data_IF_611130350546
#
_entry.id   IF_611130350546
#
_cell.length_a   1.000
_cell.length_b   1.000
_cell.length_c   1.000
_cell.angle_alpha   90.00
_cell.angle_beta   90.00
_cell.angle_gamma   90.00
#
_symmetry.space_group_name_H-M   'P 1'
#
loop_
_entity.id
_entity.type
_entity.pdbx_description
1 polymer ?
#
# COMPACT_ATOMS: atom_id res chain seq x y z
N UNK A 1 5.44 -25.26 1.26
CA UNK A 1 4.93 -23.90 1.45
C UNK A 1 3.65 -23.86 1.10
N UNK A 2 2.85 -23.47 2.08
CA UNK A 2 1.16 -23.71 2.31
C UNK A 2 0.75 -22.37 1.20
N UNK A 3 -0.67 -22.65 0.84
CA UNK A 3 -1.07 -21.48 0.04
C UNK A 3 -1.93 -20.49 1.09
N UNK A 4 -0.99 -19.07 0.57
CA UNK A 4 -2.08 -17.83 1.73
C UNK A 4 -3.00 -17.20 1.27
N UNK A 5 -3.94 -17.32 1.79
CA UNK A 5 -4.75 -16.39 1.70
C UNK A 5 -4.25 -15.57 2.60
N UNK A 6 -3.72 -14.35 1.96
CA UNK A 6 -3.51 -13.41 2.64
C UNK A 6 -4.63 -12.23 2.85
N UNK A 7 -5.32 -12.75 4.06
CA UNK A 7 -6.27 -11.83 4.59
C UNK A 7 -5.40 -11.00 6.12
N UNK A 8 -5.55 -10.06 5.76
CA UNK A 8 -4.70 -9.45 7.24
C UNK A 8 -6.12 -8.96 8.04
N UNK A 9 -6.13 -10.50 8.71
CA UNK A 9 -7.34 -10.00 10.11
C UNK A 9 -6.59 -9.13 11.00
N UNK A 10 -7.40 -8.18 11.21
CA UNK A 10 -6.97 -7.01 12.46
C UNK A 10 -7.91 -7.59 13.59
N UNK A 11 -7.34 -9.10 14.18
CA UNK A 11 -7.71 -9.75 14.99
C UNK A 11 -7.22 -9.10 16.43
N UNK A 12 -7.65 -7.92 16.83
CA UNK A 12 -7.81 -7.14 18.23
C UNK A 12 -8.77 -7.71 19.00
N UNK A 13 -7.83 -8.74 19.69
CA UNK A 13 -7.99 -9.91 20.83
C UNK A 13 -7.10 -8.72 22.00
N UNK A 14 -7.12 -7.63 22.39
CA UNK A 14 -6.79 -6.67 23.18
C UNK A 14 -7.82 -6.84 24.30
N UNK A 15 -7.45 -7.97 24.92
CA UNK A 15 -7.82 -8.40 26.84
C UNK A 15 -7.08 -7.32 27.79
N UNK A 16 -7.88 -6.17 27.24
CA UNK A 16 -7.59 -4.74 28.00
C UNK A 16 -8.26 -4.67 29.67
N UNK A 17 -7.37 -5.75 29.86
CA UNK A 17 -7.77 -5.68 31.83
C UNK A 17 -7.82 -4.09 32.17
N UNK A 18 -8.88 -4.31 32.95
CA UNK A 18 -8.92 -2.58 33.77
C UNK A 18 -8.92 -1.65 33.49
N UNK A 19 -10.08 -0.59 32.91
CA UNK A 19 -10.43 0.12 33.49
C UNK A 19 -10.20 2.01 32.77
N UNK A 20 -10.50 2.06 31.96
CA UNK A 20 -10.87 3.15 31.68
C UNK A 20 -12.22 3.62 31.01
N UNK A 21 -12.47 4.94 31.65
CA UNK A 21 -14.21 5.16 31.61
C UNK A 21 -14.86 5.49 30.27
N UNK A 22 -16.19 5.80 30.43
CA UNK A 22 -17.14 6.14 29.33
C UNK A 22 -17.06 7.62 28.16
N UNK A 23 -16.64 7.44 27.18
CA UNK A 23 -16.26 8.23 25.79
C UNK A 23 -17.92 8.17 25.28
N UNK A 24 -18.67 9.24 25.41
CA UNK A 24 -20.09 8.77 24.46
C UNK A 24 -19.84 9.28 23.49
N UNK A 25 -20.00 8.23 22.42
CA UNK A 25 -19.77 9.03 20.51
C UNK A 25 -21.85 8.16 20.32
N UNK A 26 -22.40 9.40 20.56
CA UNK A 26 -23.48 9.20 19.37
C UNK A 26 -23.67 8.86 18.34
N UNK A 27 -24.37 8.00 17.70
CA UNK A 27 -24.63 8.09 16.19
C UNK A 27 -25.98 8.12 16.17
N UNK A 28 -27.04 8.92 15.59
CA UNK A 28 -27.99 8.87 15.11
C UNK A 28 -28.22 8.52 14.38
N UNK A 29 -29.48 7.71 14.43
CA UNK A 29 -30.04 6.60 13.28
C UNK A 29 -30.66 7.00 12.42
N UNK A 30 -30.00 6.72 11.22
CA UNK A 30 -31.54 7.19 9.63
C UNK A 30 -31.19 5.74 9.66
N UNK A 31 -32.34 5.49 9.49
CA UNK A 31 -32.91 4.43 8.63
C UNK A 31 -33.67 4.54 7.24
N UNK A 32 -32.99 3.96 6.47
CA UNK A 32 -34.01 3.56 5.13
C UNK A 32 -33.36 2.92 4.13
N UNK A 33 -33.79 1.58 3.59
CA UNK A 33 -34.19 0.98 2.44
C UNK A 33 -32.72 0.90 1.57
N UNK A 34 -33.03 -0.82 1.34
CA UNK A 34 -32.30 -0.75 -0.04
C UNK A 34 -31.97 -2.50 -0.11
N UNK A 35 -32.73 -3.22 -0.89
CA UNK A 35 -32.66 -4.55 -0.70
C UNK A 35 -31.82 -4.72 -2.34
N UNK A 36 -31.03 -6.23 -2.09
CA UNK A 36 -30.08 -6.65 -3.11
C UNK A 36 -28.38 -6.28 -3.08
N UNK A 37 -27.80 -7.06 -2.41
CA UNK A 37 -26.03 -7.13 -2.69
C UNK A 37 -25.59 -8.21 -3.36
N UNK A 38 -26.05 -7.92 -4.65
CA UNK A 38 -25.05 -9.11 -5.58
C UNK A 38 -24.03 -9.36 -4.87
N UNK A 39 -22.74 -10.90 -5.39
CA UNK A 39 -21.40 -11.70 -4.99
C UNK A 39 -20.79 -10.82 -5.85
N UNK A 40 -20.66 -9.63 -6.06
CA UNK A 40 -20.14 -9.07 -7.76
C UNK A 40 -19.87 -7.60 -6.71
N UNK A 41 -18.27 -7.17 -6.17
CA UNK A 41 -17.75 -6.25 -6.31
C UNK A 41 -16.45 -6.60 -6.78
N UNK A 42 -15.60 -7.21 -5.93
CA UNK A 42 -14.24 -7.72 -6.00
C UNK A 42 -13.66 -8.16 -7.48
N UNK A 43 -14.37 -9.08 -8.04
CA UNK A 43 -14.48 -10.28 -9.06
C UNK A 43 -13.94 -8.82 -10.61
N UNK A 44 -14.40 -7.64 -10.41
CA UNK A 44 -14.29 -6.77 -11.85
C UNK A 44 -12.89 -5.89 -11.76
N UNK A 45 -12.19 -6.26 -10.70
CA UNK A 45 -11.41 -5.58 -11.10
C UNK A 45 -9.78 -6.36 -11.06
N UNK A 46 -10.15 -7.79 -11.48
CA UNK A 46 -9.19 -8.91 -11.77
C UNK A 46 -9.52 -9.06 -12.77
N UNK A 47 -10.66 -8.51 -13.91
CA UNK A 47 -10.90 -9.20 -14.98
C UNK A 47 -10.28 -8.34 -15.84
N UNK A 48 -9.59 -7.37 -15.81
CA UNK A 48 -8.87 -6.53 -16.45
C UNK A 48 -7.24 -7.43 -17.03
N UNK A 49 -6.60 -7.78 -15.84
CA UNK A 49 -5.43 -8.80 -16.31
C UNK A 49 -5.24 -9.82 -16.06
N UNK A 50 -6.62 -10.59 -15.88
CA UNK A 50 -7.16 -12.25 -15.83
C UNK A 50 -5.99 -12.63 -14.90
N UNK A 51 -5.64 -12.41 -14.21
CA UNK A 51 -4.85 -13.06 -13.33
C UNK A 51 -3.15 -13.58 -13.66
N UNK A 52 -3.24 -13.30 -14.77
CA UNK A 52 -1.40 -13.74 -15.50
C UNK A 52 -0.14 -12.81 -14.95
N UNK A 53 -0.31 -11.81 -14.28
CA UNK A 53 0.20 -10.46 -13.94
C UNK A 53 0.43 -10.26 -12.72
N UNK A 54 1.71 -9.79 -11.83
CA UNK A 54 1.87 -9.45 -10.52
C UNK A 54 2.10 -8.45 -10.66
N UNK A 55 2.26 -6.90 -9.93
CA UNK A 55 2.30 -6.10 -10.24
C UNK A 55 3.86 -5.78 -9.28
N UNK A 56 4.99 -4.97 -9.95
CA UNK A 56 6.00 -5.01 -9.58
C UNK A 56 6.16 -3.24 -9.47
N UNK A 57 7.24 -2.73 -8.38
CA UNK A 57 7.56 -2.23 -7.92
C UNK A 57 9.24 -1.37 -7.92
N UNK A 58 9.72 -0.54 -8.69
CA UNK A 58 11.42 -0.22 -8.48
C UNK A 58 12.49 -0.88 -7.29
N UNK A 59 13.05 -1.89 -7.07
CA UNK A 59 13.93 -2.42 -5.92
C UNK A 59 14.39 -1.08 -5.25
N UNK A 60 14.77 -0.01 -6.16
CA UNK A 60 15.70 1.15 -6.03
C UNK A 60 14.81 2.03 -4.95
N UNK A 61 15.69 2.22 -3.67
CA UNK A 61 15.05 2.90 -2.80
C UNK A 61 15.26 4.42 -3.50
N UNK A 62 14.40 5.23 -3.67
CA UNK A 62 14.56 6.37 -3.74
C UNK A 62 14.75 7.40 -2.79
N UNK A 63 15.82 7.27 -2.48
CA UNK A 63 16.37 8.37 -1.15
C UNK A 63 16.43 10.00 -1.41
N UNK A 64 15.64 10.19 -2.60
CA UNK A 64 15.46 11.23 -3.27
C UNK A 64 13.91 12.11 -2.87
N UNK A 65 13.04 11.58 -1.95
CA UNK A 65 12.03 12.75 -1.88
C UNK A 65 11.93 13.33 -0.61
N UNK A 66 13.47 14.16 -0.70
CA UNK A 66 13.32 15.63 0.71
C UNK A 66 12.21 16.19 -0.22
N UNK A 67 11.34 16.03 0.53
CA UNK A 67 10.48 16.95 1.38
C UNK A 67 10.44 18.37 1.65
N UNK A 68 10.28 19.50 0.45
CA UNK A 68 10.76 20.43 0.29
C UNK A 68 9.71 21.34 1.09
N UNK A 69 10.01 22.05 2.64
CA UNK A 69 9.12 22.62 3.20
C UNK A 69 9.59 23.89 2.27
N UNK A 70 7.86 24.87 2.21
CA UNK A 70 7.65 26.37 1.10
C UNK A 70 8.26 26.82 2.29
N UNK A 71 9.04 27.90 2.31
CA UNK A 71 9.11 29.22 2.95
C UNK A 71 8.08 29.62 2.75
N UNK A 72 7.21 30.57 4.24
CA UNK A 72 6.13 31.21 4.25
C UNK A 72 6.52 33.05 3.63
N UNK A 73 5.92 33.36 3.32
CA UNK A 73 5.98 34.51 2.18
C UNK A 73 6.06 35.74 2.81
N UNK A 74 6.36 36.53 3.67
CA UNK A 74 5.42 37.23 4.73
C UNK A 74 5.42 39.05 3.73
N UNK A 75 4.24 39.68 4.35
CA UNK A 75 4.25 41.06 3.66
C UNK A 75 4.45 42.28 2.84
N UNK A 76 4.04 42.25 1.55
CA UNK A 76 4.22 43.47 0.64
C UNK A 76 3.47 44.59 1.18
N UNK A 77 4.63 45.65 1.64
CA UNK A 77 3.92 47.41 1.61
C UNK A 77 3.65 47.26 0.29
N UNK A 78 2.13 48.35 0.24
CA UNK A 78 1.36 48.93 -1.14
C UNK A 78 1.65 50.14 -1.20
N UNK A 79 2.56 50.01 -2.21
CA UNK A 79 3.18 51.26 -3.23
C UNK A 79 2.23 51.84 -4.00
N UNK A 80 1.64 52.86 -3.85
CA UNK A 80 0.91 53.61 -4.59
C UNK A 80 1.17 53.85 -6.06
N UNK A 81 0.21 53.24 -6.91
CA UNK A 81 0.38 53.17 -8.17
C UNK A 81 0.04 54.01 -8.97
N UNK A 82 0.42 54.81 -10.03
CA UNK A 82 0.22 55.68 -10.94
C UNK A 82 -0.44 55.44 -11.60
N UNK A 83 -1.54 55.77 -12.49
CA UNK A 83 -2.01 55.04 -14.10
C UNK A 83 -0.98 54.65 -14.68
N UNK A 84 -0.46 55.28 -14.94
CA UNK A 84 0.92 55.12 -16.13
C UNK A 84 1.64 53.73 -15.98
N UNK A 85 2.42 53.82 -14.01
CA UNK A 85 2.60 52.57 -13.81
C UNK A 85 1.84 51.07 -13.68
N UNK A 86 0.46 51.65 -13.59
CA UNK A 86 -0.28 50.15 -13.23
C UNK A 86 -0.59 49.76 -15.25
N UNK A 87 -0.22 50.90 -16.00
CA UNK A 87 -0.03 50.25 -17.52
C UNK A 87 0.73 49.69 -18.02
N UNK A 88 2.10 49.76 -17.69
CA UNK A 88 3.17 49.20 -17.55
C UNK A 88 3.36 47.85 -17.26
N UNK A 89 3.09 47.35 -15.50
CA UNK A 89 2.67 46.13 -15.13
C UNK A 89 1.76 45.40 -15.21
N UNK A 90 0.71 45.88 -16.20
CA UNK A 90 -0.33 45.20 -17.14
C UNK A 90 0.19 44.30 -18.15
N UNK A 91 0.61 45.48 -18.29
CA UNK A 91 1.61 45.06 -20.03
C UNK A 91 2.44 43.86 -20.01
N UNK A 92 3.24 44.52 -18.83
CA UNK A 92 4.63 43.32 -18.22
C UNK A 92 3.98 41.66 -17.73
N UNK A 93 3.20 41.70 -16.95
CA UNK A 93 2.26 40.45 -16.90
C UNK A 93 1.65 39.53 -17.92
N UNK A 94 1.62 40.30 -19.14
CA UNK A 94 0.29 39.94 -20.25
C UNK A 94 1.42 39.47 -21.28
N UNK A 95 2.92 40.33 -21.20
CA UNK A 95 3.43 39.25 -22.09
C UNK A 95 4.22 38.47 -20.91
N UNK A 96 4.99 38.33 -20.05
CA UNK A 96 4.75 37.37 -19.06
C UNK A 96 4.39 36.26 -19.26
N UNK A 97 3.07 36.41 -19.25
CA UNK A 97 2.14 35.59 -19.36
C UNK A 97 2.37 35.10 -20.61
N UNK A 98 1.95 35.69 -21.73
CA UNK A 98 2.07 35.30 -23.07
C UNK A 98 3.24 34.23 -23.41
N UNK A 99 4.34 35.00 -22.93
CA UNK A 99 5.58 34.20 -23.07
C UNK A 99 5.98 32.88 -22.30
N UNK A 100 5.22 32.78 -21.01
CA UNK A 100 4.67 31.19 -19.93
C UNK A 100 4.05 30.74 -20.76
N UNK A 101 2.98 30.79 -21.49
CA UNK A 101 1.82 30.07 -22.08
C UNK A 101 2.26 29.78 -23.59
N UNK A 102 3.33 30.39 -24.00
CA UNK A 102 4.26 30.10 -25.45
C UNK A 102 5.10 28.81 -25.20
N UNK A 103 5.95 29.31 -23.89
CA UNK A 103 7.00 28.07 -23.39
C UNK A 103 6.59 27.27 -23.38
N UNK A 104 5.45 27.03 -21.88
CA UNK A 104 4.53 25.99 -21.62
C UNK A 104 3.83 25.21 -22.95
N UNK A 105 3.25 26.03 -23.84
CA UNK A 105 2.85 24.75 -24.91
C UNK A 105 4.13 24.46 -25.62
N UNK A 106 4.87 24.70 -25.81
CA UNK A 106 6.34 24.22 -26.80
C UNK A 106 6.78 23.08 -25.88
N UNK A 107 6.85 23.23 -24.34
CA UNK A 107 7.18 22.30 -23.45
C UNK A 107 6.07 21.17 -23.62
N UNK A 108 5.13 21.44 -23.31
CA UNK A 108 3.79 20.08 -23.53
C UNK A 108 4.10 19.77 -25.17
N UNK A 109 4.71 20.11 -25.89
CA UNK A 109 4.89 19.25 -27.39
C UNK A 109 6.05 18.74 -27.48
N UNK A 110 6.82 19.08 -26.64
CA UNK A 110 8.20 17.83 -25.92
C UNK A 110 7.24 17.09 -24.74
N UNK A 111 6.91 15.41 -25.76
CA UNK A 111 7.07 14.85 -24.99
C UNK A 111 8.13 13.64 -24.59
N UNK A 112 8.44 14.21 -23.17
CA UNK A 112 9.40 13.79 -22.55
C UNK A 112 8.71 12.21 -22.21
N UNK A 113 9.59 11.07 -23.41
CA UNK A 113 8.95 9.65 -23.02
C UNK A 113 9.68 9.47 -21.49
N UNK A 114 8.42 9.42 -21.04
CA UNK A 114 8.35 8.71 -19.76
C UNK A 114 9.10 6.99 -19.97
N UNK A 115 10.28 6.84 -18.81
CA UNK A 115 10.68 5.76 -19.19
C UNK A 115 9.61 4.56 -18.90
N UNK A 116 9.75 3.71 -20.18
CA UNK A 116 8.52 2.75 -19.98
C UNK A 116 9.10 1.26 -18.77
N UNK A 117 9.00 1.64 -17.89
CA UNK A 117 9.46 0.49 -16.25
C UNK A 117 8.59 -0.20 -16.43
N UNK A 118 8.93 -1.50 -16.55
CA UNK A 118 7.77 -2.80 -16.54
C UNK A 118 7.44 -2.23 -15.17
N UNK A 119 5.44 -2.75 -15.06
CA UNK A 119 4.72 -2.56 -14.00
C UNK A 119 4.08 -3.59 -14.03
N UNK A 120 4.63 -4.85 -14.11
CA UNK A 120 4.22 -6.35 -13.87
C UNK A 120 4.87 -7.16 -14.30
N UNK A 121 5.26 -8.35 -13.50
CA UNK A 121 5.62 -9.24 -13.93
C UNK A 121 5.12 -10.29 -14.69
N UNK A 122 4.83 -11.15 -15.30
CA UNK A 122 3.80 -11.98 -16.28
C UNK A 122 3.84 -13.37 -15.27
N UNK A 123 3.26 -14.32 -14.66
CA UNK A 123 3.64 -14.98 -13.77
C UNK A 123 2.88 -16.30 -14.25
N UNK A 124 1.72 -15.78 -15.45
CA UNK A 124 0.97 -16.97 -16.00
C UNK A 124 -0.29 -17.06 -15.10
N UNK A 125 -1.19 -18.28 -15.33
CA UNK A 125 -2.65 -17.97 -14.70
C UNK A 125 -2.47 -18.04 -13.36
N UNK A 126 -2.66 -17.89 -12.81
CA UNK A 126 -3.42 -17.62 -11.55
C UNK A 126 -4.68 -18.36 -10.94
N UNK A 127 -4.93 -19.19 -10.43
CA UNK A 127 -6.24 -20.35 -10.27
C UNK A 127 -6.86 -19.77 -9.02
N UNK A 128 -8.10 -20.25 -8.30
CA UNK A 128 -8.37 -19.97 -7.38
C UNK A 128 -8.15 -21.37 -6.36
N UNK A 129 -8.05 -21.14 -5.16
CA UNK A 129 -8.22 -22.26 -4.59
C UNK A 129 -9.10 -22.30 -3.62
N UNK A 130 -9.79 -22.90 -2.94
CA UNK A 130 -10.53 -22.85 -1.27
C UNK A 130 -9.82 -23.54 -0.16
N UNK A 131 -9.56 -22.74 0.59
CA UNK A 131 -9.21 -23.14 2.46
C UNK A 131 -10.15 -22.63 3.36
N UNK A 132 -9.56 -23.46 4.35
CA UNK A 132 -9.96 -22.75 5.66
C UNK A 132 -8.84 -21.84 6.16
N UNK A 133 -9.39 -20.86 6.90
CA UNK A 133 -8.24 -20.02 8.09
C UNK A 133 -8.79 -20.47 9.53
N UNK A 134 -7.50 -20.75 9.49
CA UNK A 134 -7.18 -21.60 11.24
C UNK A 134 -6.15 -21.10 11.92
N UNK A 135 -6.50 -20.56 13.32
CA UNK A 135 -4.85 -20.05 13.44
C UNK A 135 -3.51 -20.83 13.64
N UNK A 136 -2.59 -19.97 13.53
CA UNK A 136 -1.24 -19.89 12.72
C UNK A 136 -0.38 -20.51 14.08
N UNK A 137 0.37 -21.90 13.71
CA UNK A 137 1.39 -22.05 14.79
C UNK A 137 2.21 -21.54 14.32
N UNK A 138 2.87 -21.09 13.22
CA UNK A 138 3.52 -20.30 12.16
C UNK A 138 3.13 -18.65 12.34
N UNK A 139 4.48 -18.44 12.25
CA UNK A 139 4.91 -16.78 11.81
C UNK A 139 4.44 -16.10 13.29
N UNK A 140 4.97 -16.45 14.65
CA UNK A 140 4.92 -15.92 15.62
C UNK A 140 5.79 -14.89 16.19
N UNK A 141 5.41 -13.85 17.23
CA UNK A 141 6.15 -12.64 16.91
C UNK A 141 7.62 -12.62 17.06
N UNK A 142 8.17 -13.68 17.53
CA UNK A 142 9.61 -14.07 17.87
C UNK A 142 10.44 -14.72 16.99
N UNK A 143 9.71 -15.23 16.18
CA UNK A 143 10.17 -16.36 15.03
C UNK A 143 10.90 -15.68 14.16
N UNK A 144 11.63 -14.74 13.52
CA UNK A 144 12.57 -14.03 12.73
C UNK A 144 12.84 -15.06 11.97
N UNK A 145 13.25 -15.71 11.82
CA UNK A 145 13.68 -17.09 10.77
C UNK A 145 12.76 -17.24 10.12
N UNK A 146 11.19 -17.97 10.62
CA UNK A 146 9.93 -17.95 9.75
C UNK A 146 9.81 -16.69 8.78
N UNK A 147 10.19 -15.55 9.74
CA UNK A 147 9.50 -14.34 8.57
C UNK A 147 10.81 -14.17 7.81
N UNK A 148 11.83 -14.18 7.97
CA UNK A 148 12.49 -14.22 6.89
C UNK A 148 12.65 -14.87 5.72
N UNK A 149 11.96 -16.09 5.88
CA UNK A 149 11.16 -17.20 4.84
C UNK A 149 10.37 -16.54 3.89
N UNK A 150 10.01 -15.80 4.30
CA UNK A 150 8.17 -15.46 3.48
C UNK A 150 8.81 -14.97 1.83
N UNK A 151 9.95 -14.92 1.87
CA UNK A 151 10.27 -14.30 0.07
C UNK A 151 11.41 -15.50 -0.29
N UNK A 152 11.14 -16.00 -1.43
CA UNK A 152 12.04 -16.58 -2.16
C UNK A 152 13.63 -15.76 -2.27
N UNK A 153 14.73 -16.42 -1.46
CA UNK A 153 15.80 -15.16 -1.95
C UNK A 153 15.72 -14.06 -1.70
N UNK A 154 16.22 -13.27 -2.24
CA UNK A 154 16.13 -11.41 -2.16
C UNK A 154 14.41 -10.97 -2.20
N UNK A 155 13.81 -11.76 -2.24
CA UNK A 155 12.30 -11.98 -2.84
C UNK A 155 12.50 -10.51 -4.16
N UNK A 156 13.42 -10.54 -4.85
CA UNK A 156 13.50 -9.41 -6.08
C UNK A 156 12.99 -10.25 -7.70
N UNK A 157 12.68 -10.16 -8.46
CA UNK A 157 12.46 -10.17 -9.67
C UNK A 157 13.23 -9.06 -10.98
N UNK A 158 14.39 -10.01 -11.90
CA UNK A 158 14.90 -9.13 -12.76
C UNK A 158 14.10 -9.09 -13.98
N UNK A 159 14.13 -7.73 -14.47
CA UNK A 159 13.21 -7.34 -15.59
C UNK A 159 14.08 -6.47 -16.79
N UNK A 160 13.24 -6.57 -18.19
CA UNK A 160 14.29 -5.82 -19.32
C UNK A 160 15.63 -6.43 -19.48
N UNK A 161 16.14 -6.00 -20.58
CA UNK A 161 17.24 -6.47 -20.99
C UNK A 161 18.32 -6.34 -20.43
N UNK A 162 18.49 -5.01 -19.55
CA UNK A 162 18.95 -4.46 -18.80
C UNK A 162 19.63 -4.84 -16.93
N UNK A 163 18.32 -6.46 -17.12
CA UNK A 163 18.10 -7.14 -15.65
C UNK A 163 17.69 -6.38 -14.60
N UNK A 164 16.84 -5.21 -14.62
CA UNK A 164 16.76 -4.23 -13.11
C UNK A 164 15.94 -4.71 -12.06
N UNK A 165 16.29 -4.63 -11.44
CA UNK A 165 15.71 -4.96 -9.88
C UNK A 165 14.16 -4.28 -9.51
N UNK A 166 13.57 -5.50 -9.49
CA UNK A 166 12.10 -4.64 -9.21
C UNK A 166 11.69 -6.03 -8.02
N UNK A 167 10.67 -5.44 -7.28
CA UNK A 167 9.91 -6.20 -6.16
C UNK A 167 8.85 -6.67 -6.33
N UNK A 168 8.45 -7.82 -6.54
CA UNK A 168 6.70 -8.09 -6.60
C UNK A 168 5.68 -7.36 -5.58
N UNK A 169 4.84 -7.21 -5.34
CA UNK A 169 3.86 -6.00 -4.62
C UNK A 169 3.54 -7.00 -3.30
N UNK A 170 2.88 -8.22 -3.46
CA UNK A 170 3.30 -9.40 -2.63
C UNK A 170 4.45 -9.41 -1.11
N UNK A 171 4.78 -9.56 -2.16
CA UNK A 171 6.84 -9.70 -1.17
C UNK A 171 6.91 -8.24 -0.79
N UNK A 172 6.74 -7.03 -1.64
CA UNK A 172 6.93 -6.01 -0.74
C UNK A 172 5.95 -5.63 0.40
N UNK A 173 4.77 -6.33 0.00
CA UNK A 173 3.67 -6.36 1.78
C UNK A 173 4.10 -6.67 2.35
N UNK A 174 4.74 -8.35 2.51
CA UNK A 174 5.08 -8.87 3.42
C UNK A 174 6.32 -8.81 4.00
N UNK A 175 7.41 -8.09 3.54
CA UNK A 175 8.52 -7.53 3.90
C UNK A 175 7.82 -6.16 4.78
N UNK A 176 7.32 -5.33 4.50
CA UNK A 176 6.89 -4.65 5.51
C UNK A 176 5.94 -4.91 6.62
N UNK A 177 5.21 -5.71 6.50
CA UNK A 177 4.61 -6.77 7.29
C UNK A 177 5.58 -6.98 8.73
N UNK A 178 6.86 -7.52 8.30
CA UNK A 178 7.56 -8.42 8.65
C UNK A 178 8.64 -6.70 9.54
N UNK A 179 8.48 -6.05 9.11
CA UNK A 179 9.36 -5.05 9.40
C UNK A 179 8.42 -4.04 10.66
N UNK A 180 7.02 -4.37 10.33
CA UNK A 180 6.59 -3.79 11.37
C UNK A 180 5.85 -4.91 12.39
N UNK A 181 6.10 -5.75 12.69
CA UNK A 181 6.20 -6.84 13.34
C UNK A 181 7.72 -6.49 14.73
N UNK A 182 8.75 -6.47 14.13
CA UNK A 182 9.90 -6.14 14.60
C UNK A 182 9.41 -4.83 15.38
N UNK A 183 9.27 -3.42 14.40
CA UNK A 183 9.42 -2.61 15.67
C UNK A 183 8.30 -2.74 16.63
N UNK A 184 6.93 -3.46 16.90
CA UNK A 184 6.29 -3.82 17.55
C UNK A 184 7.51 -4.78 19.01
N UNK A 185 7.74 -5.66 18.51
CA UNK A 185 9.05 -6.42 19.50
C UNK A 185 9.96 -6.03 20.14
N UNK A 186 10.37 -4.93 19.26
CA UNK A 186 10.98 -3.79 20.10
C UNK A 186 11.11 -3.23 20.80
N UNK A 187 9.45 -2.42 20.58
CA UNK A 187 8.90 -1.67 21.50
C UNK A 187 8.39 -2.33 23.47
N UNK A 188 7.81 -3.72 23.02
CA UNK A 188 7.71 -4.64 24.00
C UNK A 188 8.69 -4.99 24.49
N UNK A 189 9.61 -4.99 24.31
CA UNK A 189 11.42 -5.66 24.81
C UNK A 189 12.02 -4.19 25.64
N UNK A 190 11.46 -3.20 25.16
CA UNK A 190 12.05 -1.74 25.81
C UNK A 190 11.62 -1.82 26.76
N UNK A 191 10.36 -2.25 27.25
CA UNK A 191 9.67 -1.77 28.61
C UNK A 191 9.41 -0.34 28.72
N UNK A 192 9.26 0.36 27.85
CA UNK A 192 9.13 1.81 28.21
C UNK A 192 8.03 2.15 27.25
N UNK A 193 7.24 2.73 28.58
CA UNK A 193 6.26 3.64 27.99
C UNK A 193 5.67 4.38 27.09
N UNK A 194 6.93 5.30 26.98
CA UNK A 194 7.82 5.87 25.75
C UNK A 194 7.39 6.30 24.45
N UNK A 195 6.61 7.05 24.05
CA UNK A 195 6.40 6.76 22.61
C UNK A 195 7.52 7.61 21.38
N UNK A 196 7.76 5.89 20.77
CA UNK A 196 8.87 5.81 20.06
C UNK A 196 8.08 6.64 18.63
N UNK A 197 9.40 7.42 18.34
CA UNK A 197 8.84 7.79 16.89
C UNK A 197 8.79 6.85 16.07
N UNK A 198 8.08 6.94 15.23
CA UNK A 198 8.10 6.18 14.33
C UNK A 198 9.82 6.20 13.13
N UNK A 199 9.81 5.63 13.07
CA UNK A 199 11.15 5.52 11.66
C UNK A 199 10.64 5.41 10.20
N UNK A 200 11.57 6.26 9.54
CA UNK A 200 11.19 7.22 8.31
C UNK A 200 10.52 5.52 7.29
N UNK A 201 11.13 4.32 7.72
CA UNK A 201 10.81 3.13 6.80
C UNK A 201 9.29 2.45 7.90
N UNK A 202 9.42 2.93 9.11
CA UNK A 202 7.72 2.80 9.58
C UNK A 202 6.80 2.88 9.45
N UNK A 203 7.03 5.03 8.75
CA UNK A 203 5.96 5.25 8.37
C UNK A 203 5.65 4.49 6.81
N UNK A 204 6.76 4.72 6.22
CA UNK A 204 6.46 4.36 4.89
C UNK A 204 6.21 2.73 4.43
N UNK A 205 6.37 1.91 5.68
CA UNK A 205 5.42 0.71 5.75
C UNK A 205 3.85 0.63 5.92
N UNK A 206 3.67 1.50 7.23
CA UNK A 206 2.22 1.72 7.38
C UNK A 206 1.50 2.21 5.95
N UNK A 207 1.80 3.12 5.64
CA UNK A 207 1.40 3.64 4.23
C UNK A 207 1.27 2.64 3.22
N UNK A 208 2.52 2.28 2.91
CA UNK A 208 1.90 1.05 1.81
C UNK A 208 0.71 -0.06 2.26
N UNK A 209 0.92 -0.49 3.57
CA UNK A 209 0.28 -1.43 4.26
C UNK A 209 -1.91 -1.15 3.66
N UNK A 210 -1.47 0.30 4.35
CA UNK A 210 -2.84 1.17 3.91
C UNK A 210 -3.16 0.87 2.82
N UNK A 211 -2.43 1.53 2.02
CA UNK A 211 -2.71 1.84 0.09
C UNK A 211 -3.20 0.41 -0.23
N UNK A 212 -2.42 -0.90 0.01
CA UNK A 212 -3.07 -2.30 -0.20
C UNK A 212 -3.84 -2.77 0.22
N UNK A 213 -4.22 -2.56 1.39
CA UNK A 213 -5.79 -2.70 2.17
C UNK A 213 -6.80 -2.27 1.67
N UNK A 214 -6.76 -0.57 1.81
CA UNK A 214 -7.65 0.29 0.90
C UNK A 214 -8.23 -0.16 -0.67
N UNK A 215 -6.86 -0.46 -1.09
CA UNK A 215 -7.20 -0.99 -2.86
C UNK A 215 -7.40 -2.39 -2.69
N UNK A 216 -7.26 -3.81 -2.28
CA UNK A 216 -7.71 -4.76 -2.58
C UNK A 216 -7.64 -5.60 -0.98
N UNK A 217 -8.35 -4.97 0.11
CA UNK A 217 -8.89 -5.24 0.84
C UNK A 217 -10.00 -6.71 0.41
N UNK A 218 -10.22 -7.94 1.25
CA UNK A 218 -11.14 -8.65 1.21
C UNK A 218 -12.72 -8.07 2.29
N UNK A 219 -13.37 -8.08 1.76
CA UNK A 219 -14.90 -7.67 2.37
C UNK A 219 -15.63 -9.26 2.67
N UNK A 220 -15.39 -9.93 2.51
CA UNK A 220 -15.42 -11.61 3.13
C UNK A 220 -16.28 -11.23 4.33
N UNK A 221 -17.55 -11.39 4.78
CA UNK A 221 -17.90 -11.68 6.14
C UNK A 221 -17.92 -12.96 6.75
N UNK A 222 -17.76 -13.17 8.15
CA UNK A 222 -17.64 -14.07 8.75
C UNK A 222 -18.72 -14.35 9.14
N UNK A 223 -19.40 -15.56 9.98
CA UNK A 223 -20.55 -16.04 10.70
C UNK A 223 -19.96 -15.55 12.03
N UNK A 224 -21.07 -14.85 12.70
CA UNK A 224 -20.54 -14.70 13.97
C UNK A 224 -22.46 -15.05 14.51
N UNK A 225 -22.13 -16.57 15.56
CA UNK A 225 -23.32 -17.10 16.01
C UNK A 225 -23.31 -17.11 17.69
N UNK A 226 -24.52 -17.49 18.37
CA UNK A 226 -23.90 -17.66 19.55
C UNK A 226 -24.69 -16.47 20.15
N UNK A 227 -25.63 -16.67 21.24
CA UNK A 227 -25.94 -15.83 22.33
C UNK A 227 -26.04 -16.32 24.03
N UNK A 228 -25.12 -16.58 25.15
CA UNK A 228 -25.12 -14.55 25.23
C UNK A 228 -23.30 -14.41 24.66
N UNK A 229 -22.49 -15.23 24.46
CA UNK A 229 -21.39 -15.53 23.89
C UNK A 229 -21.25 -15.53 22.71
N UNK A 230 -20.79 -14.26 21.40
CA UNK A 230 -21.04 -14.57 20.05
C UNK A 230 -19.66 -15.38 19.88
N UNK A 231 -19.58 -16.21 19.08
CA UNK A 231 -18.93 -17.17 18.14
C UNK A 231 -18.16 -16.64 16.98
N UNK A 232 -16.87 -16.50 16.57
CA UNK A 232 -17.02 -16.33 15.03
C UNK A 232 -16.85 -17.58 14.59
N UNK A 233 -17.50 -18.31 12.91
CA UNK A 233 -17.34 -19.43 12.63
C UNK A 233 -16.77 -19.12 10.97
N UNK A 234 -15.81 -19.00 10.74
CA UNK A 234 -15.14 -18.60 9.24
C UNK A 234 -15.38 -20.02 8.35
N UNK A 235 -15.34 -19.67 7.07
CA UNK A 235 -16.05 -20.32 5.89
C UNK A 235 -14.88 -20.59 5.56
N UNK A 236 -15.11 -21.32 4.45
CA UNK A 236 -14.22 -21.33 3.29
C UNK A 236 -14.03 -20.22 2.64
N UNK A 237 -12.78 -20.18 2.51
CA UNK A 237 -12.23 -18.55 1.46
C UNK A 237 -11.34 -19.35 0.18
N UNK A 238 -12.32 -18.08 -0.62
CA UNK A 238 -11.39 -18.69 -2.14
C UNK A 238 -10.55 -17.45 -2.46
N UNK A 239 -9.18 -17.98 -2.35
CA UNK A 239 -7.83 -17.22 -1.99
C UNK A 239 -7.24 -17.86 -3.67
N UNK A 240 -6.24 -16.90 -4.09
CA UNK A 240 -5.31 -16.51 -5.32
C UNK A 240 -4.51 -18.06 -4.69
N UNK A 241 -4.01 -18.89 -5.80
CA UNK A 241 -2.95 -20.28 -5.54
C UNK A 241 -1.51 -18.70 -5.98
N UNK A 242 -0.85 -18.21 -4.94
CA UNK A 242 0.05 -18.16 -5.15
C UNK A 242 1.59 -18.65 -5.14
N UNK A 243 1.54 -19.96 -5.26
CA UNK A 243 2.45 -21.23 -5.63
C UNK A 243 3.15 -20.61 -6.82
N UNK A 244 2.12 -20.67 -7.78
CA UNK A 244 2.76 -19.73 -8.97
C UNK A 244 3.37 -18.99 -9.48
N UNK A 245 3.02 -17.57 -8.25
CA UNK A 245 4.06 -16.44 -7.96
C UNK A 245 5.55 -16.71 -7.56
N UNK A 246 5.47 -17.89 -6.37
CA UNK A 246 7.04 -18.13 -6.08
C UNK A 246 7.75 -18.85 -7.05
N UNK A 247 7.05 -19.98 -7.74
CA UNK A 247 8.08 -20.91 -8.44
C UNK A 247 8.52 -19.53 -9.93
N UNK A 248 7.33 -18.93 -10.51
CA UNK A 248 8.05 -17.82 -11.45
C UNK A 248 9.26 -17.08 -10.78
N UNK A 249 8.97 -16.75 -9.68
CA UNK A 249 10.21 -15.71 -8.98
C UNK A 249 11.67 -16.27 -8.81
N UNK A 250 11.36 -17.48 -8.25
CA UNK A 250 12.54 -18.39 -8.10
C UNK A 250 13.16 -18.78 -9.27
N UNK A 251 12.58 -19.02 -10.70
CA UNK A 251 13.21 -19.37 -11.96
C UNK A 251 13.33 -17.86 -12.37
N UNK A 252 13.02 -16.55 -12.04
CA UNK A 252 13.43 -15.43 -12.80
C UNK A 252 14.88 -15.54 -11.99
N UNK A 253 14.83 -15.49 -10.58
CA UNK A 253 16.15 -15.21 -10.00
C UNK A 253 17.22 -16.39 -10.55
N UNK A 254 16.76 -17.42 -10.91
CA UNK A 254 17.35 -18.56 -11.61
C UNK A 254 18.38 -18.21 -12.96
N UNK A 255 17.71 -17.75 -13.58
CA UNK A 255 17.73 -17.07 -15.27
C UNK A 255 18.51 -15.49 -14.95
N UNK A 256 18.32 -14.78 -14.29
CA UNK A 256 18.93 -13.34 -14.35
C UNK A 256 19.11 -13.12 -13.16
N UNK A 257 19.34 -13.37 -12.12
CA UNK A 257 19.85 -12.90 -10.77
C UNK A 257 21.21 -12.90 -11.24
N UNK A 258 22.26 -11.53 -10.60
CA UNK A 258 23.54 -11.04 -11.13
C UNK A 258 24.63 -12.04 -10.23
#
# INVERSE_FOLDING_TARGET
MGLLCMRIIVLWNLRLGHGIGNIPFLIGSSTAFGRLGTKASNQSRDAILGGKHICVESARFSSSLRERRLPNMSDGRRASLTPSRLLLLVCFTVVLKAGLLLSLQNYSSARVPVPEFPRAFPVGEIEHVRMFVEDTIHFQMDADLEWDSLTPGDGLVYLGDNRQPFTPSMFHQLRCLNIIRKAIVDLEASGTNETVQPTDLGHHCVNYLRQMVLCRGDLALDRVLGKPFPNVFPDTYQCKDWSVVYREVEKNQWMYAP
#
